data_IF_566064374129
#
_entry.id   IF_566064374129
#
_cell.length_a   1.000
_cell.length_b   1.000
_cell.length_c   1.000
_cell.angle_alpha   90.00
_cell.angle_beta   90.00
_cell.angle_gamma   90.00
#
_symmetry.space_group_name_H-M   'P 1'
#
loop_
_entity.id
_entity.type
_entity.pdbx_description
1 polymer ?
#
# COMPACT_ATOMS: atom_id res chain seq x y z
N UNK A 1 -4.47 18.56 12.52
CA UNK A 1 -3.44 17.33 12.40
C UNK A 1 -4.31 16.14 12.35
N UNK A 2 -5.20 16.04 13.54
CA UNK A 2 -6.07 14.79 12.98
C UNK A 2 -6.95 14.29 11.93
N UNK A 3 -7.80 15.71 11.55
CA UNK A 3 -8.33 15.43 10.45
C UNK A 3 -7.48 15.24 8.91
N UNK A 4 -6.39 15.42 8.87
CA UNK A 4 -5.67 15.03 7.81
C UNK A 4 -4.96 13.40 7.77
N UNK A 5 -4.83 13.27 9.27
CA UNK A 5 -4.35 11.85 9.46
C UNK A 5 -5.74 10.72 9.14
N UNK A 6 -6.55 11.20 9.71
CA UNK A 6 -8.16 10.16 8.84
C UNK A 6 -7.88 10.59 7.57
N UNK A 7 -8.14 11.43 6.91
CA UNK A 7 -8.22 11.72 5.51
C UNK A 7 -7.00 10.91 5.04
N UNK A 8 -5.72 11.12 5.34
CA UNK A 8 -4.96 10.18 4.48
C UNK A 8 -4.97 8.25 4.78
N UNK A 9 -5.32 8.45 5.58
CA UNK A 9 -5.26 6.68 6.53
C UNK A 9 -6.48 6.20 5.52
N UNK A 10 -7.33 6.67 5.61
CA UNK A 10 -8.54 6.26 4.81
C UNK A 10 -8.58 6.39 3.47
N UNK A 11 -7.94 7.26 2.65
CA UNK A 11 -7.69 7.70 0.96
C UNK A 11 -6.77 6.37 1.03
N UNK A 12 -5.92 6.45 1.79
CA UNK A 12 -4.57 5.43 1.52
C UNK A 12 -4.93 3.96 1.60
N UNK A 13 -5.67 3.71 2.66
CA UNK A 13 -6.18 1.67 2.98
C UNK A 13 -7.83 1.80 1.75
N UNK A 14 -8.47 2.97 1.23
CA UNK A 14 -9.54 2.46 0.36
C UNK A 14 -8.97 1.98 -1.01
N UNK A 15 -7.87 3.44 -1.50
CA UNK A 15 -7.13 3.16 -2.73
C UNK A 15 -6.41 1.79 -3.07
N UNK A 16 -5.96 1.33 -1.90
CA UNK A 16 -4.86 0.51 -1.63
C UNK A 16 -5.47 -0.94 -1.77
N UNK A 17 -6.94 -1.02 -1.23
CA UNK A 17 -7.92 -1.90 -1.13
C UNK A 17 -8.41 -2.54 -2.27
N UNK A 18 -9.04 -1.63 -3.51
CA UNK A 18 -9.24 -1.00 -3.98
C UNK A 18 -8.36 -1.98 -5.45
N UNK A 19 -6.98 -1.36 -5.10
CA UNK A 19 -6.33 -2.15 -6.30
C UNK A 19 -5.60 -3.49 -6.03
N UNK A 20 -6.07 -4.09 -4.56
CA UNK A 20 -5.78 -5.53 -4.11
C UNK A 20 -6.75 -6.38 -4.45
N UNK A 21 -8.01 -6.22 -4.60
CA UNK A 21 -9.47 -6.87 -5.15
C UNK A 21 -9.27 -7.47 -6.97
N UNK A 22 -8.71 -6.97 -7.57
CA UNK A 22 -8.20 -6.99 -9.20
C UNK A 22 -6.93 -7.87 -8.98
N UNK A 23 -6.32 -8.08 -8.01
CA UNK A 23 -4.82 -8.91 -7.93
C UNK A 23 -5.62 -10.73 -7.62
N UNK A 24 -6.78 -10.35 -7.26
CA UNK A 24 -7.72 -12.39 -6.48
C UNK A 24 -8.42 -12.68 -8.22
N UNK A 25 -8.87 -11.50 -8.50
CA UNK A 25 -10.09 -11.70 -9.94
C UNK A 25 -8.59 -11.24 -10.83
N UNK A 26 -8.79 -12.20 -11.88
CA UNK A 26 -7.98 -12.07 -13.05
C UNK A 26 -7.91 -10.96 -14.40
N UNK A 27 -8.11 -9.65 -13.59
CA UNK A 27 -8.09 -8.57 -13.87
C UNK A 27 -7.11 -8.47 -14.93
N UNK A 28 -7.56 -8.15 -16.55
CA UNK A 28 -6.48 -8.24 -17.48
C UNK A 28 -5.90 -7.07 -16.99
N UNK A 29 -6.12 -6.25 -16.74
CA UNK A 29 -4.85 -4.53 -16.68
C UNK A 29 -4.03 -5.09 -15.54
N UNK A 30 -4.32 -5.80 -14.63
CA UNK A 30 -3.32 -6.63 -13.64
C UNK A 30 -2.21 -7.43 -14.47
N UNK A 31 -3.10 -8.71 -14.77
CA UNK A 31 -1.97 -9.63 -15.73
C UNK A 31 -0.95 -8.76 -16.62
N UNK A 32 -1.68 -7.89 -17.52
CA UNK A 32 -0.46 -6.92 -18.20
C UNK A 32 -0.22 -6.15 -17.68
N UNK A 33 0.06 -5.54 -16.93
CA UNK A 33 0.88 -5.22 -15.69
C UNK A 33 1.81 -5.98 -15.42
N UNK A 34 0.94 -6.60 -14.64
CA UNK A 34 2.18 -7.93 -14.04
C UNK A 34 3.29 -8.27 -14.83
N UNK A 35 2.26 -8.78 -16.38
CA UNK A 35 3.74 -9.47 -17.43
C UNK A 35 4.43 -8.65 -17.96
N UNK A 36 4.23 -7.33 -18.14
CA UNK A 36 5.59 -6.62 -18.84
C UNK A 36 6.67 -5.85 -17.23
N UNK A 37 6.02 -6.66 -16.35
CA UNK A 37 7.86 -6.53 -15.24
C UNK A 37 7.94 -7.81 -14.84
N UNK A 38 7.55 -8.62 -15.56
CA UNK A 38 7.93 -10.20 -15.11
C UNK A 38 7.53 -10.74 -14.02
N UNK A 39 6.48 -10.30 -13.37
CA UNK A 39 5.56 -10.88 -12.05
C UNK A 39 4.76 -12.35 -12.62
N UNK A 40 4.87 -13.19 -12.18
CA UNK A 40 3.97 -14.43 -12.54
C UNK A 40 2.54 -14.32 -11.95
N UNK A 41 1.42 -14.86 -12.47
CA UNK A 41 0.09 -14.92 -11.92
C UNK A 41 0.02 -15.62 -10.83
N UNK A 42 0.98 -16.43 -10.59
CA UNK A 42 0.65 -17.31 -9.49
C UNK A 42 0.99 -16.27 -8.13
N UNK A 43 1.89 -15.40 -8.25
CA UNK A 43 2.10 -14.09 -7.37
C UNK A 43 0.99 -13.54 -6.96
N UNK A 44 0.11 -13.30 -7.67
CA UNK A 44 -1.09 -12.26 -7.70
C UNK A 44 -1.87 -12.03 -6.58
N UNK A 45 -2.16 -13.23 -5.85
CA UNK A 45 -3.16 -13.30 -4.96
C UNK A 45 -2.26 -13.35 -3.78
N UNK A 46 -1.16 -13.19 -3.70
CA UNK A 46 -0.32 -13.21 -2.30
C UNK A 46 0.07 -11.46 -2.62
N UNK A 47 0.07 -10.85 -3.19
CA UNK A 47 0.51 -9.75 -3.51
C UNK A 47 -0.80 -9.17 -2.95
N UNK A 48 -1.65 -9.41 -3.71
CA UNK A 48 -3.24 -9.02 -3.47
C UNK A 48 -3.09 -8.90 -1.37
N UNK A 49 -2.70 -9.99 -1.01
CA UNK A 49 -3.23 -10.39 0.44
C UNK A 49 -2.00 -9.54 0.92
N UNK A 50 -0.87 -9.43 0.82
CA UNK A 50 -0.26 -8.34 1.53
C UNK A 50 -0.78 -6.70 1.44
N UNK A 51 -1.15 -6.28 0.14
CA UNK A 51 -1.50 -5.03 0.12
C UNK A 51 -3.41 -5.15 0.96
N UNK A 52 -4.09 -6.04 1.08
CA UNK A 52 -5.16 -5.64 1.62
C UNK A 52 -4.85 -5.86 3.49
N UNK A 53 -3.91 -6.68 3.75
CA UNK A 53 -3.33 -7.12 5.17
C UNK A 53 -3.15 -5.56 5.70
N UNK A 54 -1.95 -4.40 4.43
CA UNK A 54 -1.99 -3.22 4.66
C UNK A 54 -2.92 -2.64 4.86
N UNK A 55 -4.10 -2.44 4.20
CA UNK A 55 -5.12 -1.78 4.44
C UNK A 55 -5.95 -1.85 5.15
N UNK A 56 -6.01 -2.96 5.74
CA UNK A 56 -6.88 -3.41 7.40
C UNK A 56 -6.21 -2.96 8.36
N UNK A 57 -4.51 -3.42 8.47
CA UNK A 57 -4.17 -2.84 9.48
C UNK A 57 -3.90 -1.06 9.64
N UNK A 58 -3.67 -0.36 8.60
CA UNK A 58 -4.13 0.79 8.68
C UNK A 58 -5.31 1.36 9.60
N UNK A 59 -6.36 0.73 8.80
CA UNK A 59 -7.73 0.82 9.67
C UNK A 59 -7.99 0.31 11.34
N UNK A 60 -7.21 -0.40 11.69
CA UNK A 60 -6.93 -1.42 12.86
C UNK A 60 -6.40 -0.19 13.57
N UNK A 61 -5.63 0.17 12.73
CA UNK A 61 -4.40 1.31 13.53
C UNK A 61 -5.53 2.89 14.00
N UNK A 62 -6.21 3.22 12.74
CA UNK A 62 -7.05 4.31 13.61
C UNK A 62 -7.86 3.91 14.61
N UNK A 63 -8.71 2.51 15.04
CA UNK A 63 -9.66 2.06 15.92
C UNK A 63 -8.82 2.06 17.55
N UNK A 64 -7.62 2.56 17.34
CA UNK A 64 -6.86 2.58 18.83
C UNK A 64 -5.67 1.71 18.85
N UNK A 65 -5.01 0.86 18.02
CA UNK A 65 -4.07 -0.12 18.02
C UNK A 65 -2.86 0.91 16.92
N UNK A 66 -2.51 1.54 17.45
CA UNK A 66 -1.52 2.64 16.80
C UNK A 66 -0.09 1.58 16.45
N UNK A 67 0.44 0.61 16.96
CA UNK A 67 1.14 -0.33 16.13
C UNK A 67 1.11 -0.89 15.28
N UNK A 68 -0.25 -1.38 15.48
CA UNK A 68 -0.41 -2.22 14.22
C UNK A 68 -0.85 -1.31 12.93
N UNK A 69 -1.27 -0.48 12.74
CA UNK A 69 -1.23 1.26 12.07
C UNK A 69 0.29 1.22 11.66
N UNK A 70 1.18 1.82 12.59
CA UNK A 70 2.69 1.63 12.21
C UNK A 70 3.08 0.60 11.12
N UNK A 71 2.70 -0.92 11.78
CA UNK A 71 3.40 -2.02 11.29
C UNK A 71 2.97 -1.67 9.51
N UNK A 72 1.26 -1.81 9.90
CA UNK A 72 0.69 -1.45 8.19
C UNK A 72 1.02 -0.56 7.73
N UNK A 73 1.38 0.58 7.63
CA UNK A 73 2.15 1.34 7.02
C UNK A 73 3.48 0.88 6.35
N UNK A 74 4.47 0.75 7.25
CA UNK A 74 5.85 0.16 7.31
C UNK A 74 5.38 -0.91 6.12
N UNK A 75 4.67 -1.93 6.14
CA UNK A 75 4.49 -2.83 4.87
C UNK A 75 4.36 -2.91 3.96
N UNK A 76 3.37 -1.64 3.73
CA UNK A 76 2.94 -0.85 2.57
C UNK A 76 4.11 -0.14 2.12
N UNK A 77 4.98 0.43 2.87
CA UNK A 77 6.00 0.93 2.19
C UNK A 77 6.81 0.29 1.57
N UNK A 78 7.16 -1.07 2.31
CA UNK A 78 8.14 -2.11 1.52
C UNK A 78 7.53 -2.80 0.33
N UNK A 79 6.34 -2.71 0.54
CA UNK A 79 5.82 -3.50 -0.70
C UNK A 79 5.88 -2.55 -1.98
N UNK A 80 5.53 -1.26 -1.93
CA UNK A 80 5.85 -0.24 -2.57
C UNK A 80 7.11 -0.35 -3.31
N UNK A 81 7.72 0.19 -2.37
CA UNK A 81 9.53 0.04 -2.71
C UNK A 81 9.78 -0.84 -4.04
N UNK A 82 9.09 -2.38 -3.28
CA UNK A 82 9.36 -3.32 -3.78
C UNK A 82 8.88 -3.47 -5.43
N UNK A 83 7.37 -3.01 -5.16
CA UNK A 83 6.83 -2.87 -6.89
C UNK A 83 7.82 -1.98 -7.78
N UNK A 84 8.06 -0.31 -6.99
CA UNK A 84 8.60 -0.02 -7.94
C UNK A 84 9.95 -0.57 -8.46
N UNK A 85 10.90 -0.98 -7.55
CA UNK A 85 12.43 -1.71 -7.83
C UNK A 85 11.73 -2.54 -9.15
N UNK A 86 11.12 -3.63 -9.40
CA UNK A 86 10.66 -4.45 -9.61
C UNK A 86 10.31 -3.27 -11.30
N UNK A 87 9.59 -2.31 -11.58
CA UNK A 87 9.22 -1.94 -12.61
C UNK A 87 10.42 -0.99 -13.33
N UNK A 88 11.76 -0.48 -12.19
CA UNK A 88 12.97 0.08 -12.62
C UNK A 88 13.98 -0.91 -13.33
N UNK A 89 13.44 -2.03 -12.41
CA UNK A 89 14.60 -3.58 -13.34
C UNK A 89 14.14 -4.00 -14.85
N UNK A 90 12.56 -3.87 -14.52
CA UNK A 90 12.25 -4.42 -16.24
C UNK A 90 12.72 -3.02 -16.98
N UNK A 91 12.22 -2.01 -16.75
CA UNK A 91 12.75 -0.94 -17.46
C UNK A 91 11.08 -0.32 -17.96
N UNK A 92 9.99 -0.70 -17.59
CA UNK A 92 9.44 0.29 -17.36
C UNK A 92 8.53 0.99 -16.68
N UNK A 93 9.18 2.21 -17.06
CA UNK A 93 8.75 3.50 -17.06
C UNK A 93 7.02 4.25 -17.33
N UNK A 94 6.29 3.74 -17.95
CA UNK A 94 5.55 4.09 -18.58
C UNK A 94 4.01 4.12 -17.71
N UNK A 95 4.53 3.26 -16.47
CA UNK A 95 3.29 2.88 -15.86
C UNK A 95 3.65 2.59 -14.22
N UNK A 96 5.02 3.54 -14.11
CA UNK A 96 5.70 3.41 -12.73
C UNK A 96 5.05 4.71 -11.67
N UNK A 97 4.81 5.53 -12.49
CA UNK A 97 4.01 6.60 -11.61
C UNK A 97 2.37 5.63 -10.69
N UNK A 98 2.28 4.52 -11.31
CA UNK A 98 1.18 4.34 -10.68
C UNK A 98 1.64 3.82 -8.95
N UNK A 99 2.92 2.40 -8.86
CA UNK A 99 3.33 2.12 -7.54
C UNK A 99 4.09 3.52 -7.38
N UNK A 100 4.43 4.63 -7.67
CA UNK A 100 5.17 5.60 -6.74
C UNK A 100 4.21 5.98 -6.28
N UNK A 101 2.36 6.71 -6.68
CA UNK A 101 2.11 7.19 -6.11
C UNK A 101 1.25 6.49 -4.71
N UNK A 102 1.38 5.12 -4.87
CA UNK A 102 0.68 4.00 -3.67
C UNK A 102 1.96 4.56 -2.71
N UNK A 103 3.30 4.32 -3.17
CA UNK A 103 4.49 4.71 -2.12
C UNK A 103 4.37 5.65 -1.28
N UNK A 104 4.10 7.15 -1.82
CA UNK A 104 4.00 8.71 -1.52
C UNK A 104 2.92 8.46 -0.42
N UNK A 105 1.61 7.47 -0.69
CA UNK A 105 0.68 7.34 -0.17
C UNK A 105 0.79 6.50 1.41
N UNK A 106 1.45 5.52 1.12
CA UNK A 106 2.44 4.89 2.07
C UNK A 106 3.00 5.07 3.24
N UNK A 107 4.25 6.34 2.72
CA UNK A 107 5.23 6.98 3.30
C UNK A 107 3.99 8.02 3.93
N UNK A 108 3.16 8.74 3.61
CA UNK A 108 2.53 9.86 4.13
C UNK A 108 1.68 9.14 5.32
N UNK A 109 1.15 8.28 5.20
CA UNK A 109 0.51 7.60 6.43
C UNK A 109 1.45 6.96 7.54
N UNK A 110 2.81 6.24 6.97
CA UNK A 110 3.51 5.91 8.17
C UNK A 110 3.69 7.24 9.11
N UNK A 111 4.27 8.32 8.34
CA UNK A 111 4.53 10.11 8.67
C UNK A 111 3.48 10.04 9.55
N UNK A 112 2.24 10.25 9.39
CA UNK A 112 1.28 10.55 10.27
C UNK A 112 0.99 9.65 11.35
N UNK A 113 1.10 8.27 10.98
CA UNK A 113 0.84 7.63 12.03
C UNK A 113 1.45 7.41 13.24
N UNK A 114 2.94 7.77 12.77
CA UNK A 114 4.00 8.00 14.19
C UNK A 114 3.75 9.20 15.02
N UNK A 115 3.47 10.51 13.94
CA UNK A 115 2.71 11.63 14.39
C UNK A 115 2.13 11.37 15.52
N UNK A 116 0.71 10.74 15.04
CA UNK A 116 -0.31 10.38 15.62
C UNK A 116 -0.17 9.84 17.26
N UNK A 117 0.89 8.27 16.82
CA UNK A 117 1.74 7.38 17.72
C UNK A 117 2.13 7.65 19.29
N UNK A 118 2.99 9.11 18.72
CA UNK A 118 3.37 9.76 20.13
C UNK A 118 2.48 10.95 20.78
N UNK A 119 1.11 11.15 20.06
CA UNK A 119 0.08 12.07 21.12
C UNK A 119 -0.50 11.18 21.83
N UNK A 120 -0.74 10.09 21.96
CA UNK A 120 -1.16 9.22 22.43
C UNK A 120 -0.67 8.48 23.65
N UNK A 121 0.57 8.52 24.27
CA UNK A 121 1.13 7.90 25.24
C UNK A 121 1.71 9.04 26.61
N UNK A 122 0.88 10.16 26.23
CA UNK A 122 1.13 11.37 27.07
C UNK A 122 0.23 11.09 28.34
#
# INVERSE_FOLDING_TARGET
MQTTYLVVILTTAIVTAGIAVPDFIPAQFVLANSARVGVSRSWLPTLGALKLAGAVGLLVGVLGLPLIGISAAVGLVLYFIGAVMVHIRARVFSNIAFPGAYLALSIASLALAIMQGSTGLG
#
